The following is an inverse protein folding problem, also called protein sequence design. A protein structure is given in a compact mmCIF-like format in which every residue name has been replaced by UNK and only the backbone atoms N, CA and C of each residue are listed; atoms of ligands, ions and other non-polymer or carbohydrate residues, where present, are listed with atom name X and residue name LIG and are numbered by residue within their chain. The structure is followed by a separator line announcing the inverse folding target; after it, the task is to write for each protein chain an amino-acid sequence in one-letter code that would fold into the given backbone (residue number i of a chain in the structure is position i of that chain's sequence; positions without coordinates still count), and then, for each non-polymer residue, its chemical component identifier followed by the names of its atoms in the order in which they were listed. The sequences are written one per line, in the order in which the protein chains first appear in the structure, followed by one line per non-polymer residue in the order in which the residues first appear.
data_IF_736676776632
#
_entry.id   IF_736676776632
#
_cell.length_a   1.000
_cell.length_b   1.000
_cell.length_c   1.000
_cell.angle_alpha   90.00
_cell.angle_beta   90.00
_cell.angle_gamma   90.00
#
_symmetry.space_group_name_H-M   'P 1'
#
loop_
_entity.id
_entity.type
_entity.pdbx_description
1 polymer ?
#
# COMPACT_ATOMS: atom_id res chain seq x y z
N UNK A 1 28.87 30.28 37.51
CA UNK A 1 28.52 29.78 36.06
C UNK A 1 27.58 28.17 36.38
N UNK A 2 26.12 28.40 35.66
CA UNK A 2 25.25 27.62 36.20
C UNK A 2 24.93 26.78 34.59
N UNK A 3 25.60 25.00 35.04
CA UNK A 3 25.51 23.76 34.72
C UNK A 3 24.32 23.88 34.18
N UNK A 4 24.37 24.09 33.08
CA UNK A 4 23.00 23.27 32.18
C UNK A 4 23.23 21.46 31.85
N UNK A 5 22.34 20.90 32.48
CA UNK A 5 22.28 19.55 32.23
C UNK A 5 21.35 19.44 31.10
N UNK A 6 22.02 18.77 30.30
CA UNK A 6 21.29 17.97 29.11
C UNK A 6 19.68 17.73 29.53
N UNK A 7 18.46 17.83 28.35
CA UNK A 7 17.54 16.74 28.41
C UNK A 7 18.12 15.28 28.66
N UNK A 8 16.83 14.75 29.61
CA UNK A 8 17.26 12.94 29.12
C UNK A 8 16.74 12.85 28.12
N UNK A 9 17.51 11.76 27.30
CA UNK A 9 16.72 10.81 26.20
C UNK A 9 15.51 10.63 25.89
N UNK A 10 14.76 11.10 25.01
CA UNK A 10 13.43 10.59 24.94
C UNK A 10 13.48 9.67 23.93
N UNK A 11 13.09 8.42 24.88
CA UNK A 11 12.74 7.16 24.67
C UNK A 11 11.81 6.84 23.72
N UNK A 12 11.76 6.68 22.51
CA UNK A 12 11.07 6.20 21.15
C UNK A 12 9.57 5.38 21.91
N UNK A 13 8.55 5.51 21.70
CA UNK A 13 7.51 4.57 21.75
C UNK A 13 7.69 3.24 21.60
N UNK A 14 7.40 2.51 21.83
CA UNK A 14 7.55 0.93 21.31
C UNK A 14 6.98 0.78 20.24
N UNK A 15 7.02 0.09 19.11
CA UNK A 15 6.40 0.22 17.74
C UNK A 15 4.82 -0.43 18.08
N UNK A 16 4.03 -0.35 17.51
CA UNK A 16 3.03 -0.17 17.42
C UNK A 16 2.62 -1.93 16.73
N UNK A 17 1.86 -2.61 17.63
CA UNK A 17 1.88 -4.19 17.04
C UNK A 17 1.62 -4.17 15.70
N UNK A 18 2.47 -4.65 14.74
CA UNK A 18 2.24 -5.17 13.25
C UNK A 18 1.04 -5.40 13.15
N UNK A 19 0.51 -4.88 12.41
CA UNK A 19 -1.16 -5.70 12.19
C UNK A 19 -0.64 -6.56 10.63
N UNK A 20 -1.09 -7.96 10.90
CA UNK A 20 -0.77 -8.34 9.87
C UNK A 20 -1.26 -7.85 8.67
N UNK A 21 -0.96 -8.22 7.62
CA UNK A 21 -1.27 -7.37 6.25
C UNK A 21 -2.10 -8.38 5.71
N UNK A 22 -2.28 -9.14 5.97
CA UNK A 22 -3.56 -10.16 5.14
C UNK A 22 -4.91 -10.25 6.85
N UNK A 23 -4.51 -10.21 7.68
CA UNK A 23 -5.65 -10.06 9.10
C UNK A 23 -6.23 -8.63 8.93
N UNK A 24 -5.47 -7.32 8.31
CA UNK A 24 -6.26 -6.08 7.59
C UNK A 24 -7.23 -6.36 6.87
N UNK A 25 -6.77 -6.69 5.94
CA UNK A 25 -7.22 -7.09 4.26
C UNK A 25 -8.47 -7.44 4.55
N UNK A 26 -8.88 -8.73 5.04
CA UNK A 26 -9.94 -9.67 5.85
C UNK A 26 -11.15 -8.85 6.90
N UNK A 27 -10.71 -7.93 7.66
CA UNK A 27 -11.32 -7.30 8.57
C UNK A 27 -11.79 -6.15 7.46
N UNK A 28 -11.22 -5.43 6.74
CA UNK A 28 -11.82 -4.98 5.76
C UNK A 28 -12.75 -5.17 4.87
N UNK A 29 -12.14 -6.60 3.80
CA UNK A 29 -13.13 -7.28 3.38
C UNK A 29 -14.68 -7.42 4.34
N UNK A 30 -14.54 -7.90 5.47
CA UNK A 30 -15.69 -8.10 6.13
C UNK A 30 -16.72 -7.40 6.44
N UNK A 31 -15.64 -5.68 6.65
CA UNK A 31 -16.37 -4.78 7.32
C UNK A 31 -17.58 -4.03 5.78
N UNK A 32 -16.66 -4.04 4.77
CA UNK A 32 -16.91 -3.68 3.18
C UNK A 32 -18.36 -4.25 2.65
N UNK A 33 -18.21 -5.85 3.31
CA UNK A 33 -19.09 -6.66 2.95
C UNK A 33 -20.73 -6.65 3.72
N UNK A 34 -20.26 -6.13 5.17
CA UNK A 34 -21.37 -5.42 6.33
C UNK A 34 -22.02 -4.25 5.58
N UNK A 35 -21.33 -3.49 5.02
CA UNK A 35 -21.89 -2.36 4.70
C UNK A 35 -22.02 -2.01 3.21
N UNK A 36 -22.07 -2.51 2.43
CA UNK A 36 -22.03 -2.62 0.85
C UNK A 36 -23.97 -2.81 0.65
N UNK A 37 -24.28 -1.53 -0.38
CA UNK A 37 -25.40 -1.36 -0.85
C UNK A 37 -25.24 -2.50 -2.12
N UNK A 38 -24.39 -2.92 -2.74
CA UNK A 38 -24.54 -3.50 -3.87
C UNK A 38 -23.87 -5.23 -3.60
N UNK A 39 -24.49 -5.79 -3.79
CA UNK A 39 -23.64 -7.65 -3.93
C UNK A 39 -23.26 -7.93 -5.21
N UNK A 40 -22.73 -9.43 -4.51
CA UNK A 40 -21.92 -10.18 -5.75
C UNK A 40 -21.19 -9.51 -6.95
N UNK A 41 -21.76 -9.67 -8.12
CA UNK A 41 -20.87 -9.22 -9.35
C UNK A 41 -20.89 -8.42 -9.21
N UNK A 42 -22.02 -6.94 -9.32
CA UNK A 42 -21.58 -5.77 -9.52
C UNK A 42 -20.51 -5.36 -8.53
N UNK A 43 -20.98 -5.91 -6.84
CA UNK A 43 -20.40 -5.45 -5.75
C UNK A 43 -18.63 -5.27 -6.27
N UNK A 44 -17.98 -6.77 -6.81
CA UNK A 44 -16.54 -7.04 -7.33
C UNK A 44 -16.20 -5.42 -8.11
N UNK A 45 -17.04 -5.54 -9.20
CA UNK A 45 -16.87 -4.65 -10.35
C UNK A 45 -16.61 -3.23 -9.85
N UNK A 46 -17.38 -2.81 -8.63
CA UNK A 46 -17.71 -1.46 -7.86
C UNK A 46 -15.82 -1.34 -7.26
N UNK A 47 -15.54 -2.34 -6.40
CA UNK A 47 -14.66 -2.72 -5.89
C UNK A 47 -12.79 -2.51 -6.84
N UNK A 48 -13.32 -3.16 -7.93
CA UNK A 48 -12.21 -3.24 -9.02
C UNK A 48 -12.06 -1.88 -10.01
N UNK A 49 -13.36 -0.90 -9.78
CA UNK A 49 -13.55 0.29 -10.09
C UNK A 49 -12.54 1.38 -9.64
N UNK A 50 -12.94 1.09 -8.07
CA UNK A 50 -12.11 1.81 -7.40
C UNK A 50 -11.11 2.37 -7.33
N UNK A 51 -9.90 1.30 -8.29
CA UNK A 51 -8.78 1.66 -8.43
C UNK A 51 -8.17 2.76 -9.23
N UNK A 52 -9.47 2.80 -9.93
CA UNK A 52 -8.97 4.31 -11.18
C UNK A 52 -9.24 5.51 -10.17
N UNK A 53 -10.08 5.16 -8.98
CA UNK A 53 -10.30 6.75 -7.99
C UNK A 53 -8.99 6.89 -7.34
N UNK A 54 -8.15 5.92 -6.84
CA UNK A 54 -7.33 5.84 -5.99
C UNK A 54 -6.10 6.21 -7.10
N UNK A 55 -5.65 5.76 -8.19
CA UNK A 55 -4.98 5.89 -8.82
C UNK A 55 -4.73 7.72 -9.37
N UNK A 56 -5.87 8.10 -9.42
CA UNK A 56 -6.56 10.16 -9.80
C UNK A 56 -6.17 10.43 -8.32
N UNK A 57 -6.25 10.21 -7.26
CA UNK A 57 -5.62 10.74 -6.33
C UNK A 57 -4.49 10.38 -5.91
N UNK A 58 -3.48 9.33 -6.40
CA UNK A 58 -1.70 9.74 -6.70
C UNK A 58 -1.33 10.81 -7.71
N UNK A 59 -2.07 10.27 -8.60
CA UNK A 59 -1.83 11.82 -9.50
C UNK A 59 -2.42 13.03 -9.13
N UNK A 60 -3.11 13.41 -8.57
CA UNK A 60 -3.48 14.63 -7.84
C UNK A 60 -2.00 15.06 -6.41
N UNK A 61 -1.93 13.83 -6.10
CA UNK A 61 -0.98 14.34 -4.93
C UNK A 61 0.41 14.76 -5.49
N UNK A 62 1.06 13.82 -6.79
CA UNK A 62 1.81 14.48 -7.57
C UNK A 62 2.12 15.65 -8.31
N UNK A 63 0.76 15.95 -8.55
CA UNK A 63 1.26 17.42 -9.48
C UNK A 63 0.98 18.39 -8.41
N UNK A 64 0.43 17.80 -6.69
CA UNK A 64 0.47 18.77 -6.03
C UNK A 64 1.76 19.19 -5.18
N UNK A 65 2.66 18.10 -5.37
CA UNK A 65 3.79 18.21 -4.69
C UNK A 65 4.75 18.56 -5.29
N UNK A 66 4.61 18.66 -6.74
CA UNK A 66 5.48 18.73 -7.81
C UNK A 66 5.01 20.45 -8.42
N UNK A 67 3.89 20.92 -7.72
CA UNK A 67 3.81 22.43 -7.73
C UNK A 67 3.55 22.71 -9.42
N UNK A 68 2.95 21.46 -10.01
CA UNK A 68 2.54 21.69 -11.55
C UNK A 68 1.41 22.56 -12.41
N UNK A 69 0.56 22.94 -11.35
CA UNK A 69 -0.61 23.41 -11.30
C UNK A 69 0.05 25.10 -10.98
N UNK A 70 -0.11 25.72 -12.22
CA UNK A 70 0.32 26.93 -11.78
C UNK A 70 -0.44 27.78 -11.21
N UNK A 71 -1.90 27.60 -10.96
CA UNK A 71 -2.83 28.06 -10.45
C UNK A 71 -2.79 28.14 -9.11
N UNK A 72 -2.19 26.55 -8.29
CA UNK A 72 -2.38 26.74 -7.08
C UNK A 72 -1.21 26.62 -6.11
N UNK A 73 0.05 26.58 -7.02
CA UNK A 73 1.40 25.84 -6.58
C UNK A 73 1.71 24.65 -5.70
N UNK A 74 2.71 24.35 -5.14
CA UNK A 74 2.97 23.25 -3.91
C UNK A 74 0.91 23.06 -3.23
N UNK A 75 0.72 22.05 -3.28
CA UNK A 75 -0.54 21.88 -2.12
C UNK A 75 -0.14 20.71 -1.78
N UNK A 76 0.39 19.65 -1.87
CA UNK A 76 0.86 18.49 -1.24
C UNK A 76 2.05 18.51 -1.13
N UNK A 77 2.55 16.78 -0.39
CA UNK A 77 3.90 17.12 -0.03
C UNK A 77 3.65 15.47 -0.66
N UNK A 78 5.92 15.36 -0.46
CA UNK A 78 5.36 13.37 -0.98
C UNK A 78 5.10 12.53 0.38
N UNK A 79 4.94 13.06 1.22
CA UNK A 79 4.27 11.98 2.25
C UNK A 79 3.00 11.82 1.78
N UNK A 80 2.30 12.75 1.26
CA UNK A 80 0.71 12.73 0.52
C UNK A 80 0.82 11.84 -0.55
N UNK A 81 1.65 12.06 -1.03
CA UNK A 81 1.97 10.96 -2.75
C UNK A 81 2.14 9.46 -2.36
N UNK A 82 2.86 8.86 -0.87
CA UNK A 82 3.04 7.94 -0.64
C UNK A 82 2.26 7.26 0.60
N UNK A 83 0.82 8.02 1.31
CA UNK A 83 -0.14 7.52 1.39
C UNK A 83 -1.69 6.90 0.40
N UNK A 84 -1.40 8.25 -0.41
CA UNK A 84 -2.14 7.42 -1.83
C UNK A 84 -1.47 5.91 -2.69
N UNK A 85 -0.23 6.04 -2.56
CA UNK A 85 -0.23 4.67 -3.46
C UNK A 85 -0.43 3.82 -2.02
N UNK A 86 -0.24 3.70 -1.17
CA UNK A 86 -0.77 2.54 0.40
C UNK A 86 -2.18 2.52 -0.32
N UNK A 87 -2.95 3.69 -0.24
CA UNK A 87 -4.55 3.52 -0.21
C UNK A 87 -4.89 2.52 -1.93
N UNK A 88 -4.31 2.81 -2.73
CA UNK A 88 -4.16 2.09 -4.34
C UNK A 88 -3.59 0.69 -3.73
N UNK A 89 -2.96 0.56 -2.83
CA UNK A 89 -1.90 -1.03 -3.08
C UNK A 89 -3.03 -1.43 -1.90
N UNK A 90 -3.98 -1.35 -1.17
CA UNK A 90 -5.13 -1.57 -0.31
C UNK A 90 -5.90 -2.19 -0.84
N UNK A 91 -6.53 -1.09 -1.77
CA UNK A 91 -7.45 -1.34 -2.40
C UNK A 91 -7.72 -2.75 -3.42
N UNK A 92 -6.28 -2.85 -3.61
CA UNK A 92 -6.32 -3.82 -5.08
C UNK A 92 -6.05 -4.82 -4.37
N UNK A 93 -5.36 -5.09 -2.89
CA UNK A 93 -5.75 -6.36 -2.25
C UNK A 93 -7.08 -7.03 -1.90
N UNK A 94 -8.00 -5.63 -1.48
CA UNK A 94 -9.18 -5.91 -1.10
C UNK A 94 -10.05 -6.00 -2.01
N UNK A 95 -10.17 -5.89 -3.61
CA UNK A 95 -10.39 -6.43 -4.81
C UNK A 95 -10.20 -7.89 -5.05
N UNK A 96 -8.86 -8.06 -4.73
CA UNK A 96 -8.63 -9.31 -5.08
C UNK A 96 -8.97 -10.09 -4.29
N UNK A 97 -8.98 -10.07 -2.76
CA UNK A 97 -9.74 -10.74 -1.31
C UNK A 97 -11.34 -11.08 -1.97
N UNK A 98 -11.76 -9.95 -2.41
CA UNK A 98 -13.04 -10.25 -2.77
C UNK A 98 -13.44 -11.09 -3.87
N UNK A 99 -11.95 -10.93 -4.81
CA UNK A 99 -12.38 -11.96 -6.28
C UNK A 99 -12.25 -13.66 -5.86
N UNK A 100 -11.19 -13.66 -4.94
CA UNK A 100 -10.67 -15.04 -4.27
C UNK A 100 -10.71 -15.09 -2.65
N UNK A 101 -11.06 -16.24 -1.98
CA UNK A 101 -10.57 -16.22 -1.05
C UNK A 101 -9.00 -16.67 -0.87
N UNK A 102 -8.72 -17.20 -1.62
CA UNK A 102 -7.08 -17.39 -1.77
C UNK A 102 -6.32 -16.20 -1.52
N UNK A 103 -6.61 -15.16 -1.31
CA UNK A 103 -5.98 -13.96 -1.97
C UNK A 103 -4.30 -13.23 -1.66
N UNK A 104 -3.84 -14.39 -0.36
CA UNK A 104 -2.73 -14.71 -0.14
C UNK A 104 -1.56 -15.25 -0.63
N UNK A 105 -2.30 -16.89 -1.02
CA UNK A 105 -1.53 -17.22 -1.64
C UNK A 105 -1.45 -16.73 -3.32
N UNK A 106 -2.51 -16.37 -3.87
CA UNK A 106 -2.63 -15.65 -5.26
C UNK A 106 -1.27 -14.42 -5.53
N UNK A 107 -1.33 -13.34 -4.63
CA UNK A 107 -1.14 -12.72 -4.25
C UNK A 107 0.83 -13.25 -4.58
N UNK A 108 1.12 -14.16 -3.31
CA UNK A 108 2.34 -14.28 -2.98
C UNK A 108 2.68 -14.90 -4.12
N UNK A 109 2.52 -16.07 -4.84
CA UNK A 109 3.07 -16.82 -5.74
C UNK A 109 2.66 -15.85 -7.35
N UNK A 110 2.27 -14.63 -7.27
CA UNK A 110 2.43 -13.81 -8.11
C UNK A 110 3.84 -12.56 -8.23
N UNK A 111 3.83 -12.41 -6.69
CA UNK A 111 5.05 -11.70 -6.47
C UNK A 111 6.54 -12.52 -6.39
N UNK A 112 6.55 -13.74 -6.22
CA UNK A 112 7.55 -14.93 -6.59
C UNK A 112 8.03 -14.85 -8.16
N UNK A 113 7.11 -15.03 -8.52
CA UNK A 113 7.22 -15.21 -10.20
C UNK A 113 7.84 -14.03 -11.08
N UNK A 114 7.00 -12.70 -10.23
CA UNK A 114 7.78 -11.38 -10.23
C UNK A 114 9.20 -11.11 -10.14
N UNK A 115 9.63 -11.62 -9.05
CA UNK A 115 10.77 -11.45 -8.22
C UNK A 115 11.80 -12.27 -8.80
N UNK A 116 11.07 -13.56 -9.11
CA UNK A 116 12.22 -14.04 -10.07
C UNK A 116 12.77 -13.96 -11.17
N UNK A 117 11.50 -13.16 -11.99
CA UNK A 117 11.80 -13.15 -13.23
C UNK A 117 12.31 -11.50 -13.22
N UNK A 118 12.77 -10.58 -12.66
CA UNK A 118 13.20 -9.34 -12.23
C UNK A 118 14.84 -9.07 -11.64
N UNK A 119 15.24 -10.46 -10.90
CA UNK A 119 16.10 -10.36 -10.48
C UNK A 119 17.11 -11.67 -10.48
N UNK A 120 16.35 -13.06 -11.72
CA UNK A 120 17.24 -13.86 -12.01
C UNK A 120 17.07 -14.72 -10.81
N UNK A 121 17.65 -15.83 -11.64
CA UNK A 121 18.87 -16.90 -10.46
C UNK A 121 19.90 -16.74 -9.99
N UNK A 122 21.07 -16.61 -9.06
CA UNK A 122 22.24 -16.59 -8.79
C UNK A 122 23.28 -17.40 -9.85
N UNK A 123 23.39 -16.44 -10.83
CA UNK A 123 24.80 -16.82 -11.67
C UNK A 123 25.18 -18.17 -11.02
N UNK A 124 25.27 -19.22 -11.57
CA UNK A 124 26.26 -20.46 -11.09
C UNK A 124 27.96 -20.34 -10.88
N UNK A 125 28.78 -19.89 -9.78
CA UNK A 125 29.72 -19.88 -9.44
C UNK A 125 30.82 -20.14 -10.63
N UNK A 126 31.49 -19.67 -11.06
CA UNK A 126 32.58 -20.64 -12.49
C UNK A 126 33.58 -22.02 -11.37
N UNK A 127 33.14 -22.23 -10.38
CA UNK A 127 33.91 -22.77 -9.58
C UNK A 127 33.41 -24.32 -9.67
N UNK A 128 32.24 -24.62 -10.06
CA UNK A 128 31.58 -26.12 -10.69
C UNK A 128 31.67 -26.10 -12.09
N UNK A 129 32.97 -26.56 -12.08
CA UNK A 129 33.69 -27.44 -13.25
C UNK A 129 33.56 -28.40 -13.04
#
# INVERSE_FOLDING_TARGET
MSDHLPPPPVTAPPPAPAVDLWDAVDDLCAWLDANRPVEGREGLLLRILKLSEEVGEVAEAVIGATGQNPRKGTTHTWDDVRSELCDVAVTALVALRTLTPDAREVFARHLARVTHRSLGAPRPDPSDG
#
